data_IF_217985913958
#
_entry.id   IF_217985913958
#
_cell.length_a   1.000
_cell.length_b   1.000
_cell.length_c   1.000
_cell.angle_alpha   90.00
_cell.angle_beta   90.00
_cell.angle_gamma   90.00
#
_symmetry.space_group_name_H-M   'P 1'
#
loop_
_entity.id
_entity.type
_entity.pdbx_description
1 polymer ?
#
# COMPACT_ATOMS: atom_id res chain seq x y z
N UNK A 1 13.58 -2.16 -7.15
CA UNK A 1 13.23 -3.23 -7.93
C UNK A 1 12.27 -4.41 -6.68
N UNK A 2 11.03 -4.81 -7.56
CA UNK A 2 10.10 -5.62 -6.92
C UNK A 2 10.83 -6.58 -6.50
N UNK A 3 10.20 -7.03 -4.60
CA UNK A 3 10.53 -8.34 -4.57
C UNK A 3 9.69 -9.71 -4.48
N UNK A 4 8.11 -9.46 -4.51
CA UNK A 4 7.37 -10.36 -4.96
C UNK A 4 5.71 -9.65 -4.77
N UNK A 5 4.93 -10.23 -5.90
CA UNK A 5 3.54 -10.10 -6.13
C UNK A 5 2.68 -11.66 -5.74
N UNK A 6 1.03 -11.21 -5.01
CA UNK A 6 0.61 -12.12 -4.65
C UNK A 6 -0.87 -11.34 -4.58
N UNK A 7 -1.95 -12.35 -4.52
CA UNK A 7 -3.44 -12.01 -4.39
C UNK A 7 -4.06 -12.51 -2.95
N UNK A 8 -4.60 -11.27 -2.07
CA UNK A 8 -5.34 -11.91 -1.46
C UNK A 8 -6.08 -12.64 -1.32
N UNK A 9 -7.11 -13.05 -0.86
CA UNK A 9 -8.38 -14.02 -1.07
C UNK A 9 -9.68 -12.79 -1.14
N UNK A 10 -10.30 -13.40 -1.92
CA UNK A 10 -11.73 -12.33 -2.00
C UNK A 10 -12.00 -11.85 -0.81
N UNK A 11 -12.25 -12.95 -0.19
CA UNK A 11 -13.43 -12.97 1.32
C UNK A 11 -12.67 -11.81 2.52
N UNK A 12 -11.45 -12.17 2.28
CA UNK A 12 -10.29 -11.08 3.00
C UNK A 12 -10.18 -9.58 2.52
N UNK A 13 -10.04 -9.89 1.24
CA UNK A 13 -10.19 -8.15 0.59
C UNK A 13 -11.13 -7.71 0.92
N UNK A 14 -12.03 -8.30 0.89
CA UNK A 14 -14.02 -7.75 1.24
C UNK A 14 -14.24 -7.22 3.09
N UNK A 15 -13.61 -8.03 3.63
CA UNK A 15 -13.49 -7.52 4.80
C UNK A 15 -12.29 -6.70 5.21
N UNK A 16 -11.54 -6.40 4.64
CA UNK A 16 -10.40 -5.29 4.73
C UNK A 16 -10.93 -3.54 4.51
N UNK A 17 -11.71 -4.02 3.28
CA UNK A 17 -12.84 -3.08 2.46
C UNK A 17 -13.91 -2.16 3.41
N UNK A 18 -14.44 -3.53 4.12
CA UNK A 18 -15.77 -3.29 5.09
C UNK A 18 -15.09 -2.41 6.08
N UNK A 19 -13.89 -2.93 6.61
CA UNK A 19 -14.04 -1.85 7.77
C UNK A 19 -13.11 -0.78 7.64
N UNK A 20 -12.23 -0.78 6.28
CA UNK A 20 -11.60 0.87 5.90
C UNK A 20 -12.58 1.74 5.60
N UNK A 21 -13.55 0.94 4.77
CA UNK A 21 -14.99 2.10 4.76
C UNK A 21 -15.73 3.00 5.75
N UNK A 22 -15.61 1.76 6.98
CA UNK A 22 -16.49 2.05 7.99
C UNK A 22 -15.76 3.12 8.98
N UNK A 23 -14.48 3.24 8.76
CA UNK A 23 -13.44 4.06 9.43
C UNK A 23 -12.86 5.25 8.73
N UNK A 24 -13.43 5.32 7.27
CA UNK A 24 -12.58 6.75 6.54
C UNK A 24 -13.35 7.92 7.66
N UNK A 25 -14.79 7.99 8.15
CA UNK A 25 -15.05 9.03 8.17
C UNK A 25 -14.05 9.75 9.51
N UNK A 26 -13.20 9.55 10.42
CA UNK A 26 -12.03 9.73 10.99
C UNK A 26 -10.96 10.06 10.75
N UNK A 27 -10.78 9.90 9.30
CA UNK A 27 -9.34 10.03 8.53
C UNK A 27 -9.32 11.79 8.11
N UNK A 28 -8.32 12.18 8.16
CA UNK A 28 -8.15 13.30 7.88
C UNK A 28 -7.18 13.61 6.00
N UNK A 29 -7.42 14.27 5.52
CA UNK A 29 -6.34 14.72 4.61
C UNK A 29 -5.38 15.44 4.83
N UNK A 30 -4.23 14.10 4.21
CA UNK A 30 -2.79 14.53 4.08
C UNK A 30 -2.69 15.39 3.40
N UNK A 31 -1.62 16.18 3.64
CA UNK A 31 -1.03 17.34 2.71
C UNK A 31 0.38 17.14 2.45
N UNK A 32 1.03 16.07 3.04
CA UNK A 32 2.40 15.95 2.43
C UNK A 32 2.50 15.20 0.79
N UNK A 33 2.99 13.80 1.05
CA UNK A 33 3.13 13.44 -0.71
C UNK A 33 1.99 12.57 -1.00
N UNK A 34 0.74 12.13 0.11
CA UNK A 34 -0.22 11.80 -0.66
C UNK A 34 -1.41 12.24 -0.19
N UNK A 35 -1.71 13.22 -1.60
CA UNK A 35 -3.12 14.44 -1.55
C UNK A 35 -4.58 13.51 -1.50
N UNK A 36 -4.35 12.65 -0.33
CA UNK A 36 -5.98 12.06 -0.01
C UNK A 36 -6.43 11.87 1.59
N UNK A 37 -7.15 11.35 2.06
CA UNK A 37 -7.83 10.91 3.24
C UNK A 37 -6.78 10.01 3.81
N UNK A 38 -6.19 10.09 4.72
CA UNK A 38 -5.40 8.83 5.50
C UNK A 38 -5.79 8.39 7.14
N UNK A 39 -5.37 7.61 7.28
CA UNK A 39 -5.86 7.18 8.75
C UNK A 39 -4.67 7.61 9.57
N UNK A 40 -3.47 8.15 9.06
CA UNK A 40 -1.92 8.29 10.30
C UNK A 40 -1.89 6.73 10.05
N UNK A 41 -0.76 7.09 10.96
CA UNK A 41 0.11 6.12 11.06
C UNK A 41 -0.47 4.79 12.45
N UNK A 42 -0.03 3.52 12.23
CA UNK A 42 0.07 2.35 13.07
C UNK A 42 -1.50 2.30 13.44
N UNK A 43 -2.43 2.69 12.63
CA UNK A 43 -4.13 2.64 12.74
C UNK A 43 -4.15 0.85 13.58
N UNK A 44 -5.18 0.82 14.72
CA UNK A 44 -5.46 -0.45 15.36
C UNK A 44 -6.91 -1.09 14.45
N UNK A 45 -6.47 -2.17 13.38
CA UNK A 45 -7.27 -2.96 12.79
C UNK A 45 -7.85 -4.63 12.89
N UNK A 46 -8.74 -4.41 12.84
CA UNK A 46 -9.20 -6.32 13.41
C UNK A 46 -8.51 -7.08 12.32
N UNK A 47 -8.23 -6.16 10.98
CA UNK A 47 -7.54 -7.54 10.02
C UNK A 47 -5.99 -7.75 10.12
N UNK A 48 -5.44 -7.17 11.01
CA UNK A 48 -4.08 -6.39 11.01
C UNK A 48 -2.87 -8.27 11.34
N UNK A 49 -3.34 -8.79 12.05
CA UNK A 49 -2.49 -9.84 12.54
C UNK A 49 -2.37 -10.44 11.70
N UNK A 50 -3.86 -11.06 11.05
CA UNK A 50 -3.40 -11.69 9.68
C UNK A 50 -2.97 -11.69 8.69
N UNK A 51 -2.85 -10.15 8.37
CA UNK A 51 -2.28 -9.64 7.41
C UNK A 51 -0.79 -9.46 7.06
N UNK A 52 -0.37 -8.89 8.50
CA UNK A 52 1.00 -9.01 8.78
C UNK A 52 1.88 -10.41 8.65
N UNK A 53 0.93 -11.10 8.96
CA UNK A 53 1.78 -13.04 9.18
C UNK A 53 1.88 -13.17 7.51
N UNK A 54 0.87 -12.85 7.00
CA UNK A 54 0.92 -13.32 5.42
C UNK A 54 2.17 -12.14 4.63
N UNK A 55 2.27 -10.92 4.77
CA UNK A 55 3.30 -10.29 4.34
C UNK A 55 4.87 -10.59 4.87
N UNK A 56 5.00 -10.94 6.04
CA UNK A 56 5.92 -11.51 6.62
C UNK A 56 6.81 -12.33 6.34
N UNK A 57 5.90 -13.81 6.25
CA UNK A 57 5.88 -15.12 5.55
C UNK A 57 6.62 -14.64 4.09
N UNK A 58 5.59 -13.57 3.34
CA UNK A 58 6.14 -13.68 1.67
C UNK A 58 7.88 -12.99 1.73
N UNK A 59 8.20 -12.27 2.55
CA UNK A 59 9.19 -11.52 2.60
C UNK A 59 10.50 -12.31 3.17
N UNK A 60 9.95 -13.76 4.34
CA UNK A 60 11.07 -14.27 4.57
C UNK A 60 11.19 -15.12 3.55
N UNK A 61 10.23 -16.23 2.86
CA UNK A 61 10.76 -17.00 2.00
C UNK A 61 11.67 -16.59 0.75
N UNK A 62 11.80 -15.46 0.61
CA UNK A 62 12.57 -14.86 -0.69
C UNK A 62 13.86 -14.02 0.27
N UNK A 63 14.09 -13.63 0.79
CA UNK A 63 14.96 -13.27 1.61
C UNK A 63 15.20 -13.90 2.49
N UNK A 64 14.83 -14.79 3.13
CA UNK A 64 15.67 -15.77 4.06
C UNK A 64 15.79 -15.04 5.45
N UNK A 65 15.37 -13.53 5.52
CA UNK A 65 15.02 -12.44 6.87
C UNK A 65 14.17 -11.99 7.41
N UNK A 66 14.08 -12.57 8.43
CA UNK A 66 12.78 -12.21 8.92
C UNK A 66 12.75 -10.15 9.76
N UNK A 67 11.58 -9.70 8.77
CA UNK A 67 11.22 -8.69 8.87
C UNK A 67 9.72 -8.39 9.62
N UNK A 68 9.65 -7.26 10.25
CA UNK A 68 8.52 -6.51 10.76
C UNK A 68 7.73 -5.72 10.73
N UNK A 69 6.86 -5.32 10.16
CA UNK A 69 6.35 -3.54 9.98
C UNK A 69 6.57 -2.71 10.63
N UNK A 70 7.32 -1.32 10.66
CA UNK A 70 7.71 -0.39 11.04
C UNK A 70 6.34 0.60 11.15
N UNK A 71 5.98 0.85 9.89
CA UNK A 71 4.93 1.86 9.78
C UNK A 71 3.40 1.28 8.99
N UNK A 72 2.44 1.51 8.69
CA UNK A 72 1.17 1.32 8.33
C UNK A 72 -0.21 2.34 8.55
N UNK A 73 -0.73 2.64 7.16
CA UNK A 73 -1.52 3.47 7.07
C UNK A 73 -2.47 3.14 5.49
N UNK A 74 -4.10 3.50 5.41
CA UNK A 74 -5.00 3.47 5.05
C UNK A 74 -4.68 4.65 4.13
N UNK A 75 -4.93 4.81 2.69
CA UNK A 75 -5.44 6.08 2.38
C UNK A 75 -6.40 5.40 0.86
N UNK A 76 -7.64 6.57 1.50
CA UNK A 76 -8.74 6.81 0.41
C UNK A 76 -8.87 8.02 -0.47
N UNK A 77 -8.27 8.03 -1.81
CA UNK A 77 -8.47 8.70 -3.08
C UNK A 77 -9.95 8.80 -3.17
N UNK A 78 -10.38 10.39 -3.13
CA UNK A 78 -11.69 10.70 -3.86
C UNK A 78 -11.06 11.02 -5.04
N UNK A 79 -12.63 11.68 -6.16
CA UNK A 79 -12.11 11.52 -7.79
C UNK A 79 -11.08 13.61 -7.22
N UNK A 80 -10.48 13.35 -7.77
CA UNK A 80 -9.23 14.58 -8.33
C UNK A 80 -7.89 14.31 -7.06
N UNK A 81 -7.74 13.18 -6.58
CA UNK A 81 -6.89 13.25 -5.11
C UNK A 81 -5.61 12.53 -5.94
N UNK A 82 -4.38 12.89 -5.63
CA UNK A 82 -3.35 11.78 -6.23
C UNK A 82 -2.23 11.63 -5.04
N UNK A 83 -0.67 11.10 -5.64
CA UNK A 83 0.00 11.46 -4.66
C UNK A 83 1.11 11.55 -5.20
N UNK A 84 1.83 12.37 -4.67
CA UNK A 84 3.05 13.00 -5.57
C UNK A 84 4.33 11.84 -5.37
N UNK A 85 5.30 11.62 -6.30
CA UNK A 85 6.22 10.98 -6.54
C UNK A 85 6.94 11.26 -5.54
N UNK A 86 7.20 9.74 -4.64
CA UNK A 86 8.21 9.83 -3.65
C UNK A 86 8.84 7.99 -3.45
N UNK A 87 9.45 7.92 -2.19
CA UNK A 87 9.96 7.25 -1.49
C UNK A 87 9.65 6.77 -0.46
N UNK A 88 9.92 5.77 -0.03
CA UNK A 88 10.07 5.52 1.83
C UNK A 88 11.37 5.23 2.49
N UNK A 89 11.77 5.79 3.22
CA UNK A 89 13.73 5.53 3.96
C UNK A 89 13.07 5.89 5.07
N UNK A 90 13.69 5.32 6.25
CA UNK A 90 14.96 4.25 5.94
C UNK A 90 14.49 2.65 5.93
N UNK A 91 13.28 2.56 6.05
CA UNK A 91 12.64 1.23 5.81
C UNK A 91 13.58 0.21 4.50
N UNK A 92 13.20 -1.04 4.33
CA UNK A 92 14.01 -1.61 4.04
C UNK A 92 12.92 -2.37 2.60
N UNK A 93 11.75 -2.87 2.89
CA UNK A 93 10.46 -2.86 1.80
C UNK A 93 9.45 -2.24 2.26
N UNK A 94 8.51 -1.75 1.44
CA UNK A 94 7.49 -1.51 1.40
C UNK A 94 6.34 -2.32 0.70
N UNK A 95 4.89 -2.52 1.42
CA UNK A 95 4.04 -2.63 0.56
C UNK A 95 2.65 -2.34 0.04
N UNK A 96 1.96 -2.07 -0.98
CA UNK A 96 0.87 -1.50 -0.87
C UNK A 96 0.21 -3.06 -1.70
N UNK A 97 -1.31 -2.88 -1.01
CA UNK A 97 -2.11 -3.80 -1.20
C UNK A 97 -3.70 -2.61 -1.65
N UNK A 98 -4.21 -3.35 -2.78
CA UNK A 98 -4.80 -2.38 -3.80
C UNK A 98 -6.03 -3.01 -3.50
N UNK A 99 -6.77 -2.04 -2.54
CA UNK A 99 -8.56 -2.39 -2.03
C UNK A 99 -9.75 -2.20 -2.62
N UNK A 100 -9.29 -0.87 -3.34
CA UNK A 100 -10.24 -0.70 -4.11
C UNK A 100 -9.53 0.42 -5.20
N UNK A 101 -9.53 -0.20 -6.63
CA UNK A 101 -8.80 0.22 -7.83
C UNK A 101 -9.16 1.49 -8.69
N UNK A 102 -8.58 2.25 -8.91
CA UNK A 102 -9.32 3.09 -10.01
C UNK A 102 -7.97 2.81 -11.40
N UNK A 103 -8.59 2.08 -12.38
CA UNK A 103 -7.73 1.29 -13.64
C UNK A 103 -7.52 2.54 -14.65
N UNK A 104 -8.16 3.68 -14.96
CA UNK A 104 -7.67 4.64 -15.48
C UNK A 104 -6.27 5.24 -14.97
N UNK A 105 -6.26 5.32 -14.05
CA UNK A 105 -4.91 6.26 -13.36
C UNK A 105 -4.57 5.16 -12.24
N UNK A 106 -3.39 4.34 -12.79
CA UNK A 106 -2.64 3.19 -11.56
C UNK A 106 -1.78 3.86 -11.35
N UNK A 107 -1.56 3.35 -10.05
CA UNK A 107 -0.10 3.56 -9.43
C UNK A 107 1.18 3.29 -10.72
N UNK A 108 1.75 4.33 -9.94
CA UNK A 108 3.26 3.73 -11.27
C UNK A 108 4.38 3.69 -10.61
N UNK A 109 5.24 3.45 -11.09
CA UNK A 109 6.92 3.32 -10.31
C UNK A 109 7.56 3.85 -11.32
N UNK A 110 8.71 4.87 -10.74
CA UNK A 110 9.62 5.33 -12.28
C UNK A 110 11.05 4.95 -11.88
N UNK A 111 11.34 4.29 -13.01
CA UNK A 111 12.89 3.62 -12.75
C UNK A 111 14.41 4.58 -13.20
N UNK A 112 13.38 5.71 -13.70
CA UNK A 112 14.89 6.82 -14.37
C UNK A 112 15.99 6.58 -15.09
N UNK A 113 15.56 5.87 -16.37
CA UNK A 113 14.45 6.63 -17.07
C UNK A 113 13.46 5.38 -17.10
N UNK A 114 12.17 5.46 -17.47
CA UNK A 114 11.62 4.31 -18.00
C UNK A 114 10.43 4.52 -16.48
N UNK A 115 8.87 4.34 -17.03
CA UNK A 115 7.64 4.83 -15.79
C UNK A 115 7.18 2.88 -16.02
N UNK A 116 6.84 2.34 -15.18
CA UNK A 116 5.96 0.85 -14.79
C UNK A 116 4.42 1.50 -14.17
N UNK A 117 3.77 1.26 -14.57
CA UNK A 117 2.02 1.36 -14.65
C UNK A 117 1.81 -0.24 -14.13
N UNK A 118 1.30 -0.12 -12.96
CA UNK A 118 0.63 -1.36 -12.48
C UNK A 118 -0.69 -1.56 -12.84
N UNK A 119 -0.65 -3.04 -13.01
CA UNK A 119 -2.25 -3.76 -13.56
C UNK A 119 -2.77 -3.73 -12.22
N UNK A 120 -3.29 -2.82 -11.84
CA UNK A 120 -4.11 -2.98 -9.96
C UNK A 120 -5.47 -4.12 -10.55
N UNK A 121 -5.46 -4.60 -9.59
CA UNK A 121 -6.28 -5.48 -8.65
C UNK A 121 -6.72 -5.46 -7.93
N UNK A 122 -8.26 -5.48 -7.34
CA UNK A 122 -8.41 -5.33 -5.54
C UNK A 122 -7.50 -7.01 -5.33
N UNK A 123 -7.10 -6.81 -3.50
CA UNK A 123 -6.66 -7.88 -3.07
C UNK A 123 -5.13 -7.98 -3.82
N UNK A 124 -4.51 -7.35 -4.80
CA UNK A 124 -3.42 -7.84 -5.27
C UNK A 124 -2.04 -6.44 -4.16
N UNK A 125 -1.07 -7.54 -3.86
CA UNK A 125 -0.36 -6.70 -3.33
C UNK A 125 0.80 -7.01 -3.86
N UNK A 126 1.34 -5.56 -3.99
CA UNK A 126 3.34 -5.61 -3.89
C UNK A 126 3.75 -5.44 -3.32
N UNK A 127 5.41 -6.16 -3.03
CA UNK A 127 6.14 -5.82 -2.05
C UNK A 127 7.86 -5.76 -3.01
N UNK A 128 7.83 -4.28 -2.31
CA UNK A 128 9.46 -3.60 -3.12
C UNK A 128 10.34 -3.20 -2.45
N UNK A 129 11.48 -2.54 -2.66
CA UNK A 129 12.44 -2.02 -2.29
C UNK A 129 11.65 -0.24 -1.81
N UNK A 130 11.54 -0.15 -0.31
CA UNK A 130 11.39 0.84 -0.45
C UNK A 130 12.07 2.15 -0.75
N UNK A 131 12.95 2.31 -1.32
CA UNK A 131 13.93 3.26 -1.91
C UNK A 131 13.07 3.54 -3.57
N UNK A 132 12.46 2.63 -3.73
CA UNK A 132 11.59 2.57 -5.46
C UNK A 132 10.56 3.82 -5.35
N UNK A 133 10.47 5.01 -6.26
CA UNK A 133 9.99 5.88 -6.18
C UNK A 133 8.50 5.61 -6.90
N UNK A 134 7.81 5.90 -6.62
CA UNK A 134 6.15 5.99 -6.83
C UNK A 134 5.40 6.70 -6.67
N UNK A 135 4.21 7.01 -7.66
CA UNK A 135 3.39 8.08 -7.56
C UNK A 135 1.99 7.37 -7.74
N UNK A 136 0.57 8.16 -8.07
CA UNK A 136 -0.96 8.14 -8.22
C UNK A 136 -1.21 9.18 -8.97
N UNK A 137 -1.47 9.31 -10.41
CA UNK A 137 -1.90 10.45 -11.08
C UNK A 137 -3.40 10.58 -10.18
N UNK A 138 -3.86 11.69 -10.92
CA UNK A 138 -5.12 12.66 -10.39
C UNK A 138 -6.12 11.28 -10.75
N UNK A 139 -6.92 10.90 -9.72
CA UNK A 139 -7.72 9.51 -9.69
C UNK A 139 -9.23 10.32 -10.35
N UNK A 140 -9.73 9.73 -11.22
CA UNK A 140 -10.74 9.88 -11.79
C UNK A 140 -12.14 9.02 -11.40
N UNK A 141 -11.56 7.71 -10.27
CA UNK A 141 -12.40 6.77 -9.81
C UNK A 141 -12.09 7.25 -7.97
N UNK A 142 -12.84 6.43 -6.99
CA UNK A 142 -12.41 6.26 -6.15
C UNK A 142 -11.57 5.47 -5.57
N UNK A 143 -10.52 5.05 -4.98
CA UNK A 143 -9.54 4.26 -4.96
C UNK A 143 -8.67 4.24 -3.13
N UNK A 144 -8.85 3.12 -2.65
CA UNK A 144 -7.91 2.46 -1.50
C UNK A 144 -6.89 1.86 -1.68
N UNK A 145 -6.13 2.03 -0.89
CA UNK A 145 -5.02 1.17 -0.58
C UNK A 145 -4.31 1.26 1.00
N UNK A 146 -4.21 0.30 1.21
CA UNK A 146 -3.51 0.02 2.26
C UNK A 146 -1.81 -0.32 2.32
N UNK A 147 -0.68 0.58 2.92
CA UNK A 147 1.01 0.26 2.78
C UNK A 147 1.11 0.26 4.28
N UNK A 148 2.33 -0.65 3.96
CA UNK A 148 3.09 -1.18 5.20
C UNK A 148 4.52 -1.11 4.86
N UNK A 149 5.24 -0.65 5.76
CA UNK A 149 6.91 -0.90 5.82
C UNK A 149 7.77 -1.54 6.74
N UNK A 150 8.80 -1.70 6.10
CA UNK A 150 9.08 -2.99 6.84
C UNK A 150 10.91 -2.79 7.05
N UNK A 151 11.29 -3.39 8.47
CA UNK A 151 12.47 -3.18 8.79
C UNK A 151 12.96 -4.67 9.08
N UNK A 152 14.16 -4.92 9.42
CA UNK A 152 14.81 -6.28 9.79
C UNK A 152 14.35 -6.64 11.22
N UNK A 153 13.77 -7.83 11.25
CA UNK A 153 13.80 -8.08 13.09
C UNK A 153 14.63 -8.63 13.47
N UNK A 154 15.44 -7.76 13.95
CA UNK A 154 16.64 -8.40 14.55
C UNK A 154 16.66 -8.51 16.04
#
# INVERSE_FOLDING_TARGET
MFLTSFKLNEKFTNTIKTELLGLKNYWKKDLNNVKALTSGFKPDYFFFEILKQQLCEKIFDITKIKHKPTWWWANYYDVGDHADLHMHSPEHFSSIIFIKTDKSNPLYFDFNPGILRVKEEEGLVLIFDSKLHHAVDICQEQRITLALDFINDI
#
